data_IF_013612866104
#
_entry.id   IF_013612866104
#
_cell.length_a   1.000
_cell.length_b   1.000
_cell.length_c   1.000
_cell.angle_alpha   90.00
_cell.angle_beta   90.00
_cell.angle_gamma   90.00
#
_symmetry.space_group_name_H-M   'P 1'
#
loop_
_entity.id
_entity.type
_entity.pdbx_description
1 polymer ?
#
# COMPACT_ATOMS: atom_id res chain seq x y z
N UNK A 1 8.24 -1.22 18.64
CA UNK A 1 7.63 -1.87 19.58
C UNK A 1 5.99 -2.42 19.53
N UNK A 2 4.69 -3.19 20.01
CA UNK A 2 3.89 -3.43 20.24
C UNK A 2 3.21 -3.68 21.67
N UNK A 3 2.59 -3.70 22.05
CA UNK A 3 1.52 -3.89 23.40
C UNK A 3 0.09 -4.07 23.13
N UNK A 4 -0.73 -4.73 23.89
CA UNK A 4 -2.06 -4.82 23.83
C UNK A 4 -2.85 -5.22 25.37
N UNK A 5 -1.49 -4.92 26.16
CA UNK A 5 -1.63 -5.21 27.46
C UNK A 5 -2.03 -3.23 27.97
N UNK A 6 -2.95 -3.05 28.87
CA UNK A 6 -3.45 -1.92 29.37
C UNK A 6 -2.49 -1.44 30.04
N UNK A 7 -1.53 -1.89 30.64
CA UNK A 7 -0.01 -1.33 31.44
C UNK A 7 0.96 -1.48 30.48
N UNK A 8 1.34 -1.90 29.65
CA UNK A 8 2.37 -2.17 28.71
C UNK A 8 1.82 -0.71 27.54
N UNK A 9 0.73 -0.39 27.20
CA UNK A 9 0.62 0.87 26.49
C UNK A 9 1.00 2.42 27.73
N UNK A 10 0.63 1.87 28.81
CA UNK A 10 0.70 3.09 29.85
C UNK A 10 2.21 3.42 30.01
N UNK A 11 2.99 2.36 29.99
CA UNK A 11 4.33 2.18 30.16
C UNK A 11 4.72 3.14 28.91
N UNK A 12 4.33 2.69 27.33
CA UNK A 12 4.98 3.34 26.17
C UNK A 12 4.73 4.42 26.05
N UNK A 13 3.34 4.92 26.63
CA UNK A 13 3.06 6.31 26.83
C UNK A 13 4.05 7.07 27.40
N UNK A 14 4.29 6.46 28.56
CA UNK A 14 5.51 7.52 29.40
C UNK A 14 6.24 7.75 29.07
N UNK A 15 7.28 6.36 27.76
CA UNK A 15 8.23 6.72 27.13
C UNK A 15 8.22 7.49 26.04
N UNK A 16 7.17 7.80 25.36
CA UNK A 16 6.39 8.96 24.08
C UNK A 16 6.61 10.19 25.25
N UNK A 17 6.33 10.46 26.47
CA UNK A 17 6.15 11.54 26.92
C UNK A 17 7.37 11.93 27.37
N UNK A 18 8.55 11.46 27.73
CA UNK A 18 9.63 11.38 28.38
C UNK A 18 11.02 11.41 26.72
N UNK A 19 10.38 11.35 25.61
CA UNK A 19 10.82 11.71 24.15
C UNK A 19 11.61 10.62 23.56
N UNK A 20 11.48 9.30 24.51
CA UNK A 20 12.44 7.98 24.04
C UNK A 20 11.88 7.36 23.00
N UNK A 21 9.99 7.16 23.03
CA UNK A 21 9.73 6.82 21.84
C UNK A 21 8.83 7.86 21.18
N UNK A 22 8.31 7.71 20.02
CA UNK A 22 7.41 8.36 19.56
C UNK A 22 6.58 7.43 19.17
N UNK A 23 5.18 7.12 19.34
CA UNK A 23 3.82 7.11 18.72
C UNK A 23 3.86 7.08 17.25
N UNK A 24 4.41 6.22 16.41
CA UNK A 24 3.77 5.92 14.76
C UNK A 24 2.54 5.76 14.21
N UNK A 25 1.92 4.81 15.04
CA UNK A 25 0.37 4.96 15.22
C UNK A 25 -0.30 5.05 16.59
N UNK A 26 -1.72 4.86 16.86
CA UNK A 26 -2.39 4.83 18.23
C UNK A 26 -1.94 3.51 18.86
N UNK A 27 -1.13 2.41 18.77
CA UNK A 27 -1.13 1.52 18.72
C UNK A 27 0.61 0.90 18.19
N UNK A 28 1.59 2.07 17.46
CA UNK A 28 2.87 1.53 17.35
C UNK A 28 3.71 2.30 17.56
N UNK A 29 4.31 2.00 18.60
CA UNK A 29 5.68 2.85 18.90
C UNK A 29 7.04 2.48 18.66
N UNK A 30 8.10 3.32 18.43
CA UNK A 30 9.72 3.04 17.47
C UNK A 30 10.40 4.35 18.81
N UNK A 31 11.62 3.63 18.44
CA UNK A 31 12.55 4.56 19.33
C UNK A 31 12.78 6.11 18.09
N UNK A 32 12.81 7.23 18.84
CA UNK A 32 12.65 8.44 17.69
C UNK A 32 13.75 7.96 17.04
N UNK A 33 15.33 8.25 17.39
CA UNK A 33 16.27 8.44 16.76
C UNK A 33 16.47 7.23 15.79
N UNK A 34 15.84 5.88 15.82
CA UNK A 34 15.50 4.62 15.03
C UNK A 34 15.15 5.15 14.02
N UNK A 35 13.48 5.59 14.11
CA UNK A 35 12.80 6.25 12.91
C UNK A 35 12.93 7.18 12.43
N UNK A 36 13.70 8.27 12.92
CA UNK A 36 14.25 9.48 12.38
C UNK A 36 15.42 9.31 11.31
N UNK A 37 15.97 8.13 11.44
CA UNK A 37 17.12 7.81 10.54
C UNK A 37 16.23 6.82 9.28
N UNK A 38 15.08 6.43 9.33
CA UNK A 38 14.80 5.52 8.47
C UNK A 38 14.59 6.79 7.28
N UNK A 39 14.57 6.23 5.67
CA UNK A 39 13.88 6.42 4.58
C UNK A 39 11.79 6.09 4.42
N UNK A 40 11.55 7.13 3.56
CA UNK A 40 10.04 7.36 4.10
C UNK A 40 9.50 5.52 3.15
N UNK A 41 9.66 4.89 2.59
CA UNK A 41 10.25 3.50 2.34
C UNK A 41 10.03 2.64 3.29
N UNK A 42 11.26 2.82 3.82
CA UNK A 42 11.34 1.65 5.00
C UNK A 42 10.25 2.14 6.06
N UNK A 43 9.94 3.44 6.51
CA UNK A 43 8.84 3.84 7.30
C UNK A 43 7.60 3.01 7.66
N UNK A 44 7.08 3.29 5.75
CA UNK A 44 6.35 2.47 5.62
C UNK A 44 6.17 1.03 5.49
N UNK A 45 7.53 0.13 4.81
CA UNK A 45 7.91 -1.15 5.00
C UNK A 45 7.52 -1.68 6.94
N UNK A 46 8.17 -0.97 7.41
CA UNK A 46 7.59 -0.95 9.30
C UNK A 46 6.21 -0.77 9.36
N UNK A 47 5.97 -0.01 9.13
CA UNK A 47 4.16 0.01 9.61
C UNK A 47 3.44 -1.04 8.74
N UNK A 48 4.10 -1.63 7.99
CA UNK A 48 3.17 -3.07 6.88
C UNK A 48 3.15 -3.98 7.62
N UNK A 49 4.61 -3.79 7.85
CA UNK A 49 5.07 -5.71 8.46
C UNK A 49 4.57 -5.38 9.76
N UNK A 50 4.70 -4.47 11.04
CA UNK A 50 4.03 -4.05 12.18
C UNK A 50 2.22 -4.14 12.08
N UNK A 51 1.83 -4.42 11.11
CA UNK A 51 0.48 -4.84 10.75
C UNK A 51 0.54 -6.28 10.30
N UNK A 52 1.00 -6.70 9.35
CA UNK A 52 0.40 -8.02 9.06
C UNK A 52 1.26 -9.11 10.17
N UNK A 53 2.67 -8.84 11.12
CA UNK A 53 2.97 -9.39 12.53
C UNK A 53 1.43 -9.72 13.51
N UNK A 54 0.97 -8.89 12.86
CA UNK A 54 -0.57 -9.03 13.87
C UNK A 54 -1.50 -9.44 13.62
N UNK A 55 -1.66 -9.71 12.16
CA UNK A 55 -2.72 -9.92 11.55
C UNK A 55 -2.02 -11.10 9.85
N UNK A 56 -1.62 -12.03 10.27
CA UNK A 56 -0.72 -12.64 9.41
C UNK A 56 -1.46 -13.28 8.25
N UNK A 57 -2.86 -13.87 8.18
CA UNK A 57 -3.69 -13.55 7.36
C UNK A 57 -4.35 -12.52 6.50
N UNK A 58 -3.66 -11.01 6.49
CA UNK A 58 -4.32 -10.20 5.69
C UNK A 58 -3.70 -10.16 4.79
N UNK A 59 -4.34 -9.83 3.18
CA UNK A 59 -3.72 -9.61 2.40
C UNK A 59 -3.61 -8.25 2.38
N UNK A 60 -2.70 -7.53 1.78
CA UNK A 60 -2.72 -5.67 1.66
C UNK A 60 -2.89 -5.84 0.43
N UNK A 61 -3.23 -4.57 0.01
CA UNK A 61 -3.84 -4.10 -1.32
C UNK A 61 -4.08 -2.90 -2.06
N UNK A 62 -4.33 -2.04 -2.95
CA UNK A 62 -3.98 -0.79 -2.93
C UNK A 62 -2.36 -0.36 -3.09
N UNK A 63 -2.56 1.12 -2.50
CA UNK A 63 -1.26 1.76 -2.26
C UNK A 63 -0.13 0.71 -1.11
N UNK A 64 -0.69 0.25 -0.03
CA UNK A 64 -0.01 -0.20 0.86
C UNK A 64 0.34 -1.83 -0.02
N UNK A 65 0.13 -2.76 -0.63
CA UNK A 65 0.55 -3.54 -1.40
C UNK A 65 1.73 -3.13 -2.66
N UNK A 66 1.26 -2.36 -3.14
CA UNK A 66 1.94 -1.43 -3.96
C UNK A 66 3.65 -1.08 -3.70
N UNK A 67 3.88 -0.34 -2.61
CA UNK A 67 4.65 -0.25 -1.62
C UNK A 67 5.52 -1.70 -1.41
N UNK A 68 5.15 -2.83 -0.63
CA UNK A 68 5.39 -4.24 -0.85
C UNK A 68 6.22 -4.69 -1.92
N UNK A 69 5.32 -4.12 -3.51
CA UNK A 69 6.04 -4.57 -4.86
C UNK A 69 7.16 -3.45 -5.54
N UNK A 70 7.09 -2.67 -4.55
CA UNK A 70 8.36 -1.43 -4.94
C UNK A 70 7.73 -0.22 -5.75
N UNK A 71 6.61 -0.47 -6.12
CA UNK A 71 6.42 0.48 -6.67
C UNK A 71 5.66 2.01 -6.21
N UNK A 72 5.78 2.33 -5.00
CA UNK A 72 5.34 3.59 -3.92
C UNK A 72 6.63 3.88 -3.25
N UNK A 73 7.16 4.65 -2.98
CA UNK A 73 7.83 5.69 -1.85
C UNK A 73 6.85 6.86 -1.26
N UNK A 74 6.04 6.88 -1.58
CA UNK A 74 5.53 8.24 -1.11
C UNK A 74 4.07 8.39 0.16
N UNK A 75 4.81 8.70 0.82
CA UNK A 75 4.57 8.60 2.16
C UNK A 75 3.49 9.20 2.86
N UNK A 76 3.14 10.07 1.75
CA UNK A 76 1.34 11.17 1.61
C UNK A 76 0.35 10.14 1.40
N UNK A 77 0.93 8.90 0.69
CA UNK A 77 -0.45 8.23 0.55
C UNK A 77 -0.61 6.81 1.59
N UNK A 78 0.08 6.98 2.53
CA UNK A 78 -0.07 5.73 3.46
C UNK A 78 -0.08 6.20 4.96
N UNK A 79 -1.44 6.99 4.70
CA UNK A 79 -2.37 7.58 5.94
C UNK A 79 -2.85 6.10 6.20
N UNK A 80 -3.43 5.49 5.71
CA UNK A 80 -4.08 4.25 5.83
C UNK A 80 -3.55 3.00 5.46
N UNK A 81 -3.86 1.82 6.19
CA UNK A 81 -3.57 0.52 5.91
C UNK A 81 -4.81 -0.48 4.89
N UNK A 82 -4.32 -0.17 3.47
CA UNK A 82 -5.49 -1.28 3.05
C UNK A 82 -5.34 -2.71 2.78
N UNK A 83 -6.29 -3.15 3.03
CA UNK A 83 -6.83 -4.69 2.96
C UNK A 83 -7.12 -5.47 2.01
N UNK A 84 -7.19 -6.44 1.73
CA UNK A 84 -8.15 -7.27 0.59
C UNK A 84 -9.10 -8.03 1.90
N UNK A 85 -10.24 -7.75 1.72
CA UNK A 85 -11.37 -8.85 2.22
C UNK A 85 -12.02 -9.61 0.96
N UNK A 86 -12.74 -10.57 1.16
CA UNK A 86 -13.59 -11.65 0.47
C UNK A 86 -14.78 -11.04 0.75
N UNK A 87 -16.08 -11.67 -0.06
CA UNK A 87 -17.40 -10.61 -0.09
C UNK A 87 -18.01 -11.60 1.11
N UNK A 88 -17.72 -12.10 1.92
CA UNK A 88 -18.18 -12.79 3.10
C UNK A 88 -17.87 -11.98 4.45
N UNK A 89 -16.79 -11.38 4.08
CA UNK A 89 -16.66 -10.59 5.13
C UNK A 89 -17.52 -9.08 5.20
N UNK A 90 -18.03 -8.84 6.96
CA UNK A 90 -18.58 -8.12 6.84
C UNK A 90 -17.53 -6.82 7.91
N UNK A 91 -16.70 -6.93 7.80
CA UNK A 91 -15.53 -6.52 8.09
C UNK A 91 -15.79 -4.45 7.90
N UNK A 92 -15.66 -3.45 8.34
CA UNK A 92 -15.67 -2.60 8.12
C UNK A 92 -14.90 -1.65 8.39
N UNK A 93 -14.21 -0.51 7.70
CA UNK A 93 -12.94 0.71 8.39
C UNK A 93 -12.83 0.97 9.43
N UNK A 94 -12.15 1.07 10.05
CA UNK A 94 -11.76 1.54 11.55
C UNK A 94 -10.02 1.39 11.97
N UNK A 95 -10.15 2.73 12.76
CA UNK A 95 -8.79 3.23 12.61
C UNK A 95 -7.89 3.76 11.73
N UNK A 96 -6.48 3.23 10.98
CA UNK A 96 -6.02 3.53 10.07
C UNK A 96 -6.08 2.57 8.85
N UNK A 97 -7.19 1.55 9.09
CA UNK A 97 -7.47 0.12 8.35
C UNK A 97 -8.39 1.20 7.26
N UNK A 98 -8.21 0.65 5.95
CA UNK A 98 -9.37 0.44 5.12
C UNK A 98 -9.55 -0.76 4.39
N UNK A 99 -10.69 -1.93 4.36
CA UNK A 99 -10.64 -3.20 3.88
C UNK A 99 -11.23 -2.81 2.39
N UNK A 100 -10.92 -3.29 1.73
CA UNK A 100 -11.34 -3.34 0.24
C UNK A 100 -12.04 -4.86 -0.57
N UNK A 101 -12.96 -5.04 -0.97
CA UNK A 101 -13.75 -6.11 -1.45
C UNK A 101 -12.62 -6.15 -2.63
N UNK A 102 -11.66 -7.96 -2.75
CA UNK A 102 -11.75 -8.21 -3.81
C UNK A 102 -12.07 -9.41 -4.02
N UNK A 103 -12.58 -9.84 -5.29
CA UNK A 103 -13.01 -10.77 -5.30
C UNK A 103 -12.35 -12.02 -5.38
N UNK A 104 -12.25 -13.27 -4.90
CA UNK A 104 -11.65 -14.62 -5.05
C UNK A 104 -9.94 -14.08 -5.10
N UNK A 105 -9.52 -13.29 -4.04
CA UNK A 105 -8.08 -12.89 -4.23
C UNK A 105 -7.20 -14.08 -3.41
N UNK A 106 -6.56 -14.56 -4.11
CA UNK A 106 -4.98 -15.02 -3.87
C UNK A 106 -4.01 -15.08 -3.29
N UNK A 107 -3.73 -14.12 -2.79
CA UNK A 107 -2.45 -13.04 -1.72
C UNK A 107 -1.08 -13.88 -2.29
N UNK A 108 0.11 -13.39 -2.58
CA UNK A 108 1.37 -13.59 -3.23
C UNK A 108 2.48 -13.38 -1.64
N UNK A 109 3.10 -14.27 -1.18
CA UNK A 109 4.01 -13.57 -0.37
C UNK A 109 5.06 -13.19 -1.11
N UNK A 110 5.20 -11.89 -0.51
CA UNK A 110 6.69 -10.90 -0.64
C UNK A 110 7.09 -10.40 0.48
N UNK A 111 8.27 -10.57 0.57
CA UNK A 111 8.61 -9.82 1.75
C UNK A 111 8.72 -10.51 3.08
N UNK A 112 7.79 -11.25 3.57
CA UNK A 112 7.03 -11.93 4.34
C UNK A 112 5.30 -11.54 4.52
N UNK A 113 4.96 -10.99 3.58
CA UNK A 113 3.98 -9.72 3.47
C UNK A 113 2.46 -10.53 2.80
N UNK A 114 1.75 -10.82 2.78
CA UNK A 114 0.35 -11.26 2.11
C UNK A 114 -0.04 -10.18 1.35
N UNK A 115 -0.11 -10.12 -0.45
CA UNK A 115 -0.35 -9.00 -1.18
C UNK A 115 -1.03 -9.67 -1.83
N UNK A 116 -1.87 -8.76 -2.80
CA UNK A 116 -2.88 -9.09 -3.87
C UNK A 116 -1.61 -9.37 -5.18
N UNK A 117 -1.93 -9.72 -5.86
CA UNK A 117 -0.98 -10.33 -7.38
C UNK A 117 -0.53 -8.71 -8.08
N UNK A 118 0.60 -8.66 -8.66
CA UNK A 118 0.95 -7.52 -9.38
C UNK A 118 -0.18 -6.87 -10.02
N UNK A 119 -0.75 -7.41 -10.98
CA UNK A 119 -1.99 -7.05 -11.76
C UNK A 119 -3.21 -6.25 -11.50
N UNK A 120 -3.71 -7.14 -10.25
CA UNK A 120 -4.72 -6.97 -9.10
C UNK A 120 -4.08 -5.24 -8.32
N UNK A 121 -2.80 -5.79 -8.27
CA UNK A 121 -2.33 -4.66 -7.24
C UNK A 121 -2.51 -3.15 -7.91
N UNK A 122 -1.45 -2.94 -9.19
CA UNK A 122 -1.65 -1.92 -10.50
C UNK A 122 -3.20 -1.68 -10.96
N UNK A 123 -3.64 -2.23 -11.05
CA UNK A 123 -5.34 -2.09 -11.23
C UNK A 123 -6.09 -0.88 -9.92
N UNK A 124 -6.16 -1.51 -8.77
CA UNK A 124 -6.05 -1.12 -7.51
C UNK A 124 -5.78 0.38 -7.38
N UNK A 125 -4.40 0.42 -7.62
CA UNK A 125 -3.65 1.61 -7.42
C UNK A 125 -4.54 2.62 -8.49
N UNK A 126 -4.34 2.62 -9.98
CA UNK A 126 -4.76 3.20 -10.79
C UNK A 126 -5.92 4.32 -11.41
N UNK A 127 -7.18 3.13 -10.54
CA UNK A 127 -8.60 3.29 -10.66
C UNK A 127 -8.72 4.15 -9.26
N UNK A 128 -7.73 4.29 -8.04
CA UNK A 128 -7.72 4.78 -6.75
C UNK A 128 -7.67 6.12 -6.69
N UNK A 129 -6.06 5.79 -6.80
CA UNK A 129 -5.27 7.10 -6.88
C UNK A 129 -5.39 8.66 -7.83
N UNK A 130 -5.11 9.25 -7.67
CA UNK A 130 -5.21 10.59 -8.27
C UNK A 130 -4.21 10.21 -9.22
N UNK A 131 -4.18 11.30 -10.84
CA UNK A 131 -3.19 10.94 -11.86
C UNK A 131 -2.00 10.67 -11.75
N UNK A 132 -1.62 11.84 -11.29
CA UNK A 132 0.35 11.92 -11.26
C UNK A 132 0.87 10.62 -10.57
N UNK A 133 0.20 10.09 -9.53
CA UNK A 133 0.27 8.56 -8.49
C UNK A 133 0.13 7.58 -9.27
N UNK A 134 -0.75 7.73 -9.50
CA UNK A 134 -1.84 6.37 -10.31
C UNK A 134 -0.28 6.25 -11.50
N UNK A 135 -0.08 7.24 -12.69
CA UNK A 135 0.62 7.04 -13.66
C UNK A 135 2.27 6.63 -13.29
N UNK A 136 2.67 6.99 -12.13
CA UNK A 136 3.73 6.74 -11.40
C UNK A 136 4.11 5.05 -11.04
N UNK A 137 2.97 4.99 -10.52
CA UNK A 137 2.59 3.38 -10.20
C UNK A 137 2.58 2.56 -11.63
N UNK A 138 1.95 2.80 -12.47
CA UNK A 138 2.05 2.43 -13.54
C UNK A 138 3.39 1.96 -14.35
N UNK A 139 4.16 3.30 -14.74
CA UNK A 139 5.18 3.14 -15.17
C UNK A 139 6.54 2.56 -14.51
N UNK A 140 6.03 2.12 -12.79
CA UNK A 140 7.11 1.82 -12.46
C UNK A 140 6.63 0.20 -12.51
N UNK A 141 5.70 0.00 -12.68
CA UNK A 141 5.26 -1.48 -12.89
C UNK A 141 6.26 -1.97 -14.43
N UNK A 142 5.57 -1.29 -15.20
CA UNK A 142 5.84 -1.77 -16.62
C UNK A 142 7.63 -1.95 -16.93
N UNK A 143 8.28 -0.74 -15.96
CA UNK A 143 9.81 -0.81 -16.03
C UNK A 143 10.29 -1.89 -15.15
N UNK A 144 10.38 -1.63 -13.78
CA UNK A 144 10.97 -2.44 -12.75
C UNK A 144 10.29 -3.87 -12.63
N UNK A 145 9.43 -4.07 -12.83
CA UNK A 145 7.97 -5.16 -12.72
C UNK A 145 8.31 -6.08 -14.15
N UNK A 146 8.44 -5.09 -15.39
CA UNK A 146 8.17 -6.12 -16.47
C UNK A 146 6.69 -6.26 -16.55
N UNK A 147 5.68 -5.68 -15.77
CA UNK A 147 4.59 -5.79 -16.25
C UNK A 147 3.97 -5.84 -17.95
N UNK A 148 3.30 -6.84 -18.52
CA UNK A 148 2.80 -6.38 -20.00
C UNK A 148 1.69 -5.37 -19.63
N UNK A 149 1.78 -4.32 -20.61
CA UNK A 149 0.77 -3.64 -20.37
C UNK A 149 -0.06 -3.97 -21.41
N UNK A 150 -0.40 -5.16 -22.18
CA UNK A 150 -1.45 -6.11 -23.11
C UNK A 150 -2.38 -6.80 -22.08
N UNK A 151 -1.42 -7.35 -21.13
CA UNK A 151 -1.97 -7.98 -19.99
C UNK A 151 -2.77 -6.89 -18.72
N UNK A 152 -2.44 -5.65 -18.84
CA UNK A 152 -2.93 -4.57 -18.10
C UNK A 152 -4.09 -4.25 -18.83
N UNK A 153 -3.99 -4.14 -20.11
CA UNK A 153 -5.25 -3.64 -20.77
C UNK A 153 -6.34 -4.56 -20.84
N UNK A 154 -5.63 -6.06 -21.03
CA UNK A 154 -7.26 -6.93 -20.89
C UNK A 154 -7.94 -7.21 -19.48
N UNK A 155 -7.24 -6.95 -18.55
CA UNK A 155 -7.08 -7.29 -17.00
C UNK A 155 -7.91 -6.15 -16.78
N UNK A 156 -7.89 -4.72 -16.80
CA UNK A 156 -9.06 -3.75 -17.30
C UNK A 156 -10.31 -4.07 -17.74
N UNK A 157 -10.37 -4.15 -18.97
CA UNK A 157 -11.37 -4.49 -19.48
C UNK A 157 -11.87 -5.78 -19.14
N UNK A 158 -11.71 -6.67 -18.74
CA UNK A 158 -12.25 -7.66 -17.86
C UNK A 158 -13.24 -7.19 -16.57
N UNK A 159 -12.53 -6.11 -16.00
CA UNK A 159 -12.98 -5.29 -14.75
C UNK A 159 -14.22 -4.21 -15.66
N UNK A 160 -14.90 -4.07 -16.43
CA UNK A 160 -16.00 -3.17 -17.30
C UNK A 160 -16.69 -3.11 -15.86
N UNK A 161 -17.63 -2.19 -15.73
CA UNK A 161 -18.60 -1.37 -14.96
C UNK A 161 -18.07 -1.74 -13.70
N UNK A 162 -16.40 -2.13 -13.05
CA UNK A 162 -16.17 -1.44 -11.80
C UNK A 162 -15.71 0.12 -11.63
N UNK A 163 -16.04 0.43 -10.28
CA UNK A 163 -15.69 1.66 -10.22
C UNK A 163 -14.13 2.19 -10.52
N UNK A 164 -14.41 3.32 -11.07
CA UNK A 164 -12.90 3.81 -11.47
C UNK A 164 -11.73 3.52 -12.74
N UNK A 165 -12.98 2.62 -13.25
CA UNK A 165 -12.06 1.75 -14.93
C UNK A 165 -11.95 2.56 -15.55
N UNK A 166 -12.76 3.63 -15.91
CA UNK A 166 -12.70 4.87 -17.16
C UNK A 166 -11.09 5.46 -16.92
N UNK A 167 -10.78 5.24 -15.04
CA UNK A 167 -9.44 6.15 -15.08
C UNK A 167 -8.73 5.66 -15.36
N UNK A 168 -8.56 4.16 -15.13
CA UNK A 168 -7.17 2.92 -14.61
C UNK A 168 -7.24 3.12 -16.64
N UNK A 169 -7.92 3.10 -17.14
CA UNK A 169 -7.64 3.27 -18.79
C UNK A 169 -7.10 4.17 -19.39
N UNK A 170 -7.83 5.23 -19.07
CA UNK A 170 -6.94 7.08 -18.81
C UNK A 170 -5.48 6.82 -18.56
N UNK A 171 -5.36 6.60 -17.26
CA UNK A 171 -3.80 5.91 -16.55
C UNK A 171 -2.85 5.19 -17.56
N UNK A 172 -3.72 3.69 -17.89
CA UNK A 172 -2.88 2.83 -18.76
C UNK A 172 -2.68 3.13 -19.74
N UNK A 173 -3.60 3.61 -20.41
CA UNK A 173 -2.92 4.45 -22.23
C UNK A 173 -2.02 5.56 -22.47
N UNK A 174 -2.14 6.28 -21.09
CA UNK A 174 -0.38 7.55 -20.92
C UNK A 174 0.53 6.64 -20.32
N UNK A 175 0.84 5.26 -19.68
CA UNK A 175 1.52 4.78 -19.05
C UNK A 175 2.90 4.47 -20.18
N UNK A 176 4.18 4.51 -19.80
CA UNK A 176 5.45 4.49 -20.51
C UNK A 176 6.54 4.28 -19.47
N UNK A 177 6.83 2.90 -19.95
CA UNK A 177 8.23 2.31 -19.11
C UNK A 177 9.27 2.84 -19.10
N UNK A 178 9.69 3.97 -19.97
CA UNK A 178 10.81 4.58 -20.30
C UNK A 178 10.92 5.56 -19.20
N UNK A 179 10.32 5.94 -18.64
CA UNK A 179 10.25 6.68 -17.41
C UNK A 179 11.02 6.80 -16.60
N UNK A 180 12.40 7.33 -16.02
CA UNK A 180 13.24 6.92 -15.19
C UNK A 180 12.81 6.88 -13.79
N UNK A 181 12.15 7.61 -13.15
CA UNK A 181 11.35 7.98 -12.03
C UNK A 181 9.79 8.37 -12.24
N UNK A 182 9.56 8.20 -10.94
CA UNK A 182 8.19 8.71 -10.06
C UNK A 182 7.49 9.81 -10.29
N UNK A 183 9.07 10.75 -10.27
CA UNK A 183 8.49 12.09 -10.47
C UNK A 183 8.57 12.97 -11.95
N UNK A 184 9.37 12.11 -12.63
CA UNK A 184 9.17 12.60 -14.34
C UNK A 184 7.79 11.89 -14.47
N UNK A 185 6.88 10.99 -14.03
CA UNK A 185 5.94 10.51 -14.34
C UNK A 185 4.68 11.25 -13.51
N UNK A 186 5.27 12.23 -13.04
CA UNK A 186 4.03 13.32 -11.96
C UNK A 186 4.16 14.44 -12.70
N UNK A 187 5.48 14.88 -13.38
CA UNK A 187 5.78 16.07 -13.99
C UNK A 187 4.90 15.94 -15.36
N UNK A 188 4.98 14.88 -16.06
CA UNK A 188 4.05 14.57 -17.31
C UNK A 188 2.78 14.17 -17.20
N UNK A 189 1.90 14.38 -15.83
CA UNK A 189 0.80 13.92 -15.64
C UNK A 189 0.22 14.91 -15.66
#
# INVERSE_FOLDING_TARGET
>A
MWTRRSNGLKSLRRRVADGSLIAVRPDMFARREYWDALGYRERIMHTLRAVTARHPNWILCCISAATVWGLSETYALHEFVHVAIDGHSRTRDRGYYRFHYVANVRGELRDGVLVTPLLQTVFDCIRMLPFPEALAICDAALRDLHLDSGDLARFIDEKAGHKGVRRARIVAHHADPRSENGGESIARA
#
